data_IF_878783067435
#
_entry.id   IF_878783067435
#
_cell.length_a   1.000
_cell.length_b   1.000
_cell.length_c   1.000
_cell.angle_alpha   90.00
_cell.angle_beta   90.00
_cell.angle_gamma   90.00
#
_symmetry.space_group_name_H-M   'P 1'
#
loop_
_entity.id
_entity.type
_entity.pdbx_description
1 polymer ?
#
# COMPACT_ATOMS: atom_id res chain seq x y z
N UNK A 1 12.03 -32.88 6.66
CA UNK A 1 13.57 -31.49 5.84
C UNK A 1 13.01 -29.73 6.24
N UNK A 2 13.60 -29.76 6.84
CA UNK A 2 13.60 -28.48 7.68
C UNK A 2 13.94 -27.19 6.68
N UNK A 3 13.61 -27.12 5.61
CA UNK A 3 13.65 -25.95 4.95
C UNK A 3 14.51 -24.83 5.84
N UNK A 4 15.30 -24.18 5.71
CA UNK A 4 15.58 -22.69 6.64
C UNK A 4 14.69 -21.91 6.20
N UNK A 5 14.16 -21.25 7.03
CA UNK A 5 13.26 -19.90 6.63
C UNK A 5 14.03 -19.08 5.96
N UNK A 6 12.83 -18.87 4.60
CA UNK A 6 13.58 -17.93 3.51
C UNK A 6 13.08 -16.53 4.08
N UNK A 7 13.96 -15.70 3.70
CA UNK A 7 14.12 -14.45 4.48
C UNK A 7 13.20 -13.81 3.79
N UNK A 8 12.10 -13.26 4.44
CA UNK A 8 10.86 -12.59 3.52
C UNK A 8 11.21 -10.79 3.82
N UNK A 9 11.39 -10.22 2.70
CA UNK A 9 11.77 -8.82 2.44
C UNK A 9 10.64 -8.09 2.29
N UNK A 10 10.62 -6.88 2.65
CA UNK A 10 9.63 -5.98 3.18
C UNK A 10 10.06 -4.73 1.71
N UNK A 11 9.45 -4.29 0.78
CA UNK A 11 9.94 -3.01 0.70
C UNK A 11 8.54 -1.83 0.11
N UNK A 12 9.08 -0.21 0.19
CA UNK A 12 8.44 0.70 -0.41
C UNK A 12 8.81 1.87 -1.05
N UNK A 13 10.18 1.20 -1.81
CA UNK A 13 10.50 2.42 -2.88
C UNK A 13 10.05 2.13 -4.14
N UNK A 14 8.58 2.94 -4.13
CA UNK A 14 7.89 3.07 -5.58
C UNK A 14 6.82 3.80 -5.30
N UNK A 15 6.22 3.78 -6.36
CA UNK A 15 4.81 5.00 -6.08
C UNK A 15 3.86 4.82 -5.26
N UNK A 16 3.51 5.99 -4.24
CA UNK A 16 2.72 5.34 -3.29
C UNK A 16 3.44 4.93 -1.72
N UNK A 17 4.59 4.27 -2.07
CA UNK A 17 4.90 3.51 -1.17
C UNK A 17 4.97 4.15 0.23
N UNK A 18 4.63 3.08 1.53
CA UNK A 18 4.79 3.65 2.37
C UNK A 18 4.97 2.55 3.75
N UNK A 19 6.01 2.28 4.16
CA UNK A 19 5.98 1.48 5.28
C UNK A 19 7.49 1.98 6.13
N UNK A 20 7.45 1.21 6.91
CA UNK A 20 9.06 1.22 7.85
C UNK A 20 9.30 -0.69 8.28
N UNK A 21 10.33 -1.05 8.02
CA UNK A 21 10.29 -2.25 8.75
C UNK A 21 11.02 -2.17 10.18
N UNK A 22 10.34 -3.02 11.07
CA UNK A 22 10.73 -2.92 12.62
C UNK A 22 11.59 -3.90 13.08
N UNK A 23 11.01 -5.36 12.64
CA UNK A 23 11.09 -6.48 12.66
C UNK A 23 11.08 -7.57 11.43
N UNK A 24 11.99 -7.91 11.36
CA UNK A 24 11.47 -9.34 10.41
C UNK A 24 12.33 -10.55 9.98
N UNK A 25 13.07 -10.72 11.63
CA UNK A 25 13.84 -11.67 12.32
C UNK A 25 12.65 -12.97 12.00
N UNK A 26 11.66 -13.23 12.16
CA UNK A 26 10.84 -14.06 11.88
C UNK A 26 9.86 -13.99 10.26
N UNK A 27 9.80 -14.43 9.66
CA UNK A 27 9.29 -14.51 8.22
C UNK A 27 7.87 -14.83 8.77
N UNK A 28 7.43 -15.74 9.18
CA UNK A 28 5.72 -15.83 10.03
C UNK A 28 5.26 -14.80 10.81
N UNK A 29 6.00 -13.73 11.47
CA UNK A 29 5.73 -12.80 12.12
C UNK A 29 6.44 -11.11 11.86
N UNK A 30 6.22 -10.48 11.16
CA UNK A 30 6.51 -9.22 10.78
C UNK A 30 5.84 -7.86 11.37
N UNK A 31 6.83 -7.19 12.11
CA UNK A 31 6.97 -6.26 12.67
C UNK A 31 7.20 -4.93 12.10
N UNK A 32 6.30 -3.89 11.87
CA UNK A 32 6.37 -2.76 10.84
C UNK A 32 5.55 -1.18 11.49
N UNK A 33 5.89 -0.34 10.97
CA UNK A 33 5.28 1.14 11.35
C UNK A 33 5.08 2.04 9.78
N UNK A 34 4.03 2.42 10.09
CA UNK A 34 3.60 3.32 9.10
C UNK A 34 4.03 4.53 9.38
N UNK A 35 5.06 5.08 8.30
CA UNK A 35 6.09 6.17 8.50
C UNK A 35 5.37 7.65 8.16
N UNK A 36 5.61 8.99 8.96
CA UNK A 36 4.72 10.07 8.35
C UNK A 36 4.68 10.64 7.17
N UNK A 37 3.78 11.39 6.87
CA UNK A 37 3.83 12.23 6.07
C UNK A 37 5.12 12.69 5.60
N UNK A 38 5.97 13.08 4.24
CA UNK A 38 7.17 13.76 4.30
C UNK A 38 7.49 15.32 4.66
N UNK A 39 5.81 15.88 5.35
CA UNK A 39 6.32 17.19 5.84
C UNK A 39 5.25 17.48 6.75
N UNK A 40 4.98 16.30 7.49
CA UNK A 40 3.40 16.64 8.49
C UNK A 40 3.74 15.26 9.31
N UNK A 41 3.33 15.66 10.96
CA UNK A 41 3.51 14.15 11.36
C UNK A 41 2.00 13.17 11.56
N UNK A 42 1.65 13.46 10.29
CA UNK A 42 0.02 13.00 10.13
C UNK A 42 0.58 11.50 9.12
N UNK A 43 -0.44 10.36 9.55
CA UNK A 43 -0.07 9.41 9.20
C UNK A 43 -0.86 8.57 9.25
N UNK A 44 -1.60 7.50 8.24
CA UNK A 44 -2.42 6.61 8.34
C UNK A 44 -2.47 5.79 7.20
N UNK A 45 -1.96 6.07 5.55
CA UNK A 45 -1.68 5.50 4.71
C UNK A 45 -0.29 4.43 4.85
N UNK A 46 -0.49 3.21 4.22
CA UNK A 46 0.38 2.02 4.13
C UNK A 46 0.28 1.72 3.00
N UNK A 47 1.61 1.27 2.03
CA UNK A 47 1.85 0.40 0.86
C UNK A 47 2.75 -0.20 1.13
N UNK A 48 2.86 -0.80 0.75
CA UNK A 48 4.55 -1.92 0.74
C UNK A 48 4.05 -3.50 0.03
N UNK A 49 5.30 -3.88 -0.11
CA UNK A 49 5.26 -5.36 -1.25
C UNK A 49 6.00 -6.01 0.24
N UNK A 50 5.75 -7.49 -0.16
CA UNK A 50 6.45 -8.63 0.93
C UNK A 50 6.40 -9.71 -0.52
N UNK A 51 8.01 -9.60 -0.12
CA UNK A 51 8.70 -11.18 -1.29
C UNK A 51 9.27 -12.38 -0.23
N UNK A 52 9.57 -13.41 -0.87
CA UNK A 52 10.00 -14.89 -0.20
C UNK A 52 8.69 -15.20 0.54
N UNK A 53 7.70 -14.82 0.39
CA UNK A 53 6.53 -15.65 1.24
C UNK A 53 6.24 -16.95 0.47
N UNK A 54 6.05 -18.19 1.26
CA UNK A 54 6.06 -19.26 1.15
C UNK A 54 4.60 -19.65 1.06
N UNK A 55 4.18 -20.21 -0.52
CA UNK A 55 3.02 -20.57 -0.73
C UNK A 55 2.14 -21.82 0.13
N UNK A 56 1.17 -21.43 0.63
CA UNK A 56 0.45 -22.22 1.51
C UNK A 56 0.91 -21.60 3.24
N UNK A 57 1.65 -20.85 3.23
CA UNK A 57 1.90 -20.69 4.75
C UNK A 57 1.07 -19.14 5.11
N UNK A 58 0.87 -19.34 6.52
CA UNK A 58 0.24 -18.13 6.98
C UNK A 58 1.35 -16.94 7.44
N UNK A 59 1.05 -16.07 6.95
CA UNK A 59 1.99 -15.14 7.53
C UNK A 59 1.33 -13.33 7.78
N UNK A 60 1.66 -13.38 9.19
CA UNK A 60 1.14 -12.28 10.17
C UNK A 60 2.51 -11.06 9.84
N UNK A 61 1.60 -9.76 10.15
CA UNK A 61 1.77 -8.55 9.95
C UNK A 61 1.27 -7.87 10.86
N UNK A 62 2.16 -6.97 11.61
CA UNK A 62 1.88 -5.88 12.34
C UNK A 62 2.21 -4.35 12.36
N UNK A 63 0.90 -3.92 11.74
CA UNK A 63 1.51 -1.94 12.36
C UNK A 63 1.74 -1.12 13.90
N UNK A 64 2.60 -1.36 14.26
CA UNK A 64 3.05 -1.36 15.83
C UNK A 64 2.29 -0.18 16.05
N UNK A 65 2.37 0.72 15.39
CA UNK A 65 2.37 2.43 15.90
C UNK A 65 0.82 2.56 15.49
N UNK A 66 -0.14 2.09 14.97
CA UNK A 66 -1.63 1.94 14.48
C UNK A 66 -2.21 3.37 15.41
N UNK A 67 -2.23 2.80 16.77
CA UNK A 67 -3.06 3.52 17.89
C UNK A 67 -2.69 5.12 17.61
N UNK A 68 -1.04 5.45 17.35
CA UNK A 68 -0.56 6.55 17.24
C UNK A 68 -0.95 7.58 15.67
N UNK A 69 -1.89 6.98 15.08
CA UNK A 69 -2.26 7.44 13.52
C UNK A 69 -3.31 8.62 13.78
N UNK A 70 -3.68 9.53 12.71
CA UNK A 70 -4.16 10.38 12.48
C UNK A 70 -5.66 9.87 13.06
N UNK A 71 -6.28 9.10 12.60
CA UNK A 71 -7.48 8.84 12.50
C UNK A 71 -7.40 6.90 12.96
N UNK A 72 -7.07 7.34 14.74
CA UNK A 72 -6.66 5.85 15.10
C UNK A 72 -7.85 5.01 15.65
N UNK A 73 -8.73 6.10 15.77
CA UNK A 73 -10.43 5.08 15.86
C UNK A 73 -10.83 4.38 14.37
N UNK A 74 -10.22 5.06 13.33
CA UNK A 74 -10.86 4.34 11.77
C UNK A 74 -10.11 3.16 12.16
N UNK A 75 -9.72 2.51 12.51
CA UNK A 75 -8.99 0.97 12.83
C UNK A 75 -10.04 -0.14 13.29
N UNK A 76 -11.11 0.70 13.84
CA UNK A 76 -12.09 -0.64 14.07
C UNK A 76 -13.26 -1.40 13.21
N UNK A 77 -13.19 -2.49 12.70
CA UNK A 77 -14.34 -2.83 11.67
C UNK A 77 -13.29 -2.58 10.18
N UNK A 78 -11.84 -2.08 10.56
CA UNK A 78 -10.77 -2.09 9.08
C UNK A 78 -10.42 -3.39 8.58
N UNK A 79 -10.47 -3.37 7.42
CA UNK A 79 -9.60 -4.60 6.74
C UNK A 79 -8.65 -4.16 5.82
N UNK A 80 -7.23 -4.33 5.74
CA UNK A 80 -6.31 -4.44 4.99
C UNK A 80 -6.55 -4.85 3.90
N UNK A 81 -6.45 -4.15 2.32
CA UNK A 81 -6.16 -4.54 1.19
C UNK A 81 -5.39 -5.21 0.78
N UNK A 82 -5.28 -6.45 0.08
CA UNK A 82 -3.71 -7.24 -0.52
C UNK A 82 -3.71 -7.10 -2.24
N UNK A 83 -2.94 -7.28 -3.24
CA UNK A 83 -2.71 -7.85 -4.45
C UNK A 83 -1.61 -8.23 -4.51
N UNK A 84 -1.86 -9.20 -5.82
CA UNK A 84 -0.60 -10.49 -6.13
C UNK A 84 -0.18 -9.94 -7.34
N UNK A 85 -1.07 -8.80 -7.82
CA UNK A 85 -0.80 -8.25 -9.64
C UNK A 85 -0.91 -7.19 -9.23
N UNK A 86 -1.33 -5.96 -8.83
CA UNK A 86 -1.63 -4.84 -8.93
C UNK A 86 -2.89 -4.08 -9.54
N UNK A 87 -3.90 -5.07 -9.94
CA UNK A 87 -5.03 -5.00 -10.50
C UNK A 87 -5.87 -5.46 -9.81
N UNK A 88 -5.79 -6.24 -9.44
CA UNK A 88 -6.82 -7.36 -8.98
C UNK A 88 -6.38 -7.32 -7.19
N UNK A 89 -7.52 -6.59 -6.63
CA UNK A 89 -7.21 -5.97 -5.00
C UNK A 89 -8.71 -6.50 -4.29
N UNK A 90 -8.00 -7.56 -2.91
CA UNK A 90 -9.34 -7.86 -2.21
C UNK A 90 -8.40 -7.68 -0.55
N UNK A 91 -9.90 -8.03 0.31
CA UNK A 91 -9.44 -7.44 1.87
C UNK A 91 -9.13 -9.09 2.45
N UNK A 92 -8.17 -8.52 3.45
CA UNK A 92 -7.49 -9.55 4.27
C UNK A 92 -7.80 -9.64 5.55
N UNK A 93 -8.21 -10.88 5.74
CA UNK A 93 -8.27 -10.73 7.95
C UNK A 93 -7.79 -9.72 8.59
N UNK A 94 -8.32 -8.88 8.97
CA UNK A 94 -7.47 -7.89 9.73
C UNK A 94 -8.30 -7.44 11.10
N UNK A 95 -7.17 -7.06 12.56
CA UNK A 95 -8.01 -6.79 13.78
C UNK A 95 -7.28 -5.58 14.07
N UNK A 96 -7.56 -5.12 15.25
CA UNK A 96 -7.28 -3.36 15.41
C UNK A 96 -7.23 -3.99 17.49
N UNK A 97 -6.10 -4.06 18.00
CA UNK A 97 -6.54 -4.48 19.22
C UNK A 97 -6.28 -3.64 20.56
N UNK A 98 -6.38 -2.10 19.72
CA UNK A 98 -6.32 -0.78 20.30
C UNK A 98 -5.25 0.27 20.78
N UNK A 99 -3.69 -1.04 19.84
CA UNK A 99 -2.30 -0.29 19.75
C UNK A 99 -2.17 -0.82 18.62
N UNK A 100 -2.06 -1.68 18.28
CA UNK A 100 -1.65 -2.31 16.94
C UNK A 100 -2.50 -2.86 15.64
N UNK A 101 -2.40 -2.66 14.33
CA UNK A 101 -3.65 -3.50 13.49
C UNK A 101 -2.42 -4.41 12.93
N UNK A 102 -3.29 -6.08 13.39
CA UNK A 102 -2.53 -7.07 13.08
C UNK A 102 -3.29 -7.49 11.80
N UNK A 103 -2.46 -7.93 10.57
CA UNK A 103 -3.35 -8.98 9.62
C UNK A 103 -2.58 -9.84 9.33
N UNK A 104 -3.34 -10.96 8.25
CA UNK A 104 -2.71 -11.90 8.18
C UNK A 104 -3.07 -12.76 6.56
N UNK A 105 -2.19 -13.26 5.82
CA UNK A 105 -2.46 -14.08 4.68
C UNK A 105 -1.95 -15.43 4.46
N UNK A 106 -3.01 -16.53 4.09
CA UNK A 106 -2.36 -17.23 3.73
C UNK A 106 -1.68 -17.27 2.18
N UNK A 107 -0.45 -17.61 2.29
CA UNK A 107 0.05 -16.88 0.63
C UNK A 107 -0.41 -18.07 -0.74
N UNK A 108 -0.52 -16.75 -1.46
CA UNK A 108 -0.56 -18.02 -2.53
C UNK A 108 0.66 -17.99 -3.80
N UNK A 109 1.57 -16.62 -3.45
CA UNK A 109 2.70 -16.68 -4.30
C UNK A 109 3.79 -15.97 -3.25
N UNK A 110 4.94 -16.29 -4.00
CA UNK A 110 5.94 -15.49 -3.18
C UNK A 110 5.93 -13.56 -3.00
N UNK A 111 4.79 -13.15 -3.46
CA UNK A 111 5.18 -12.03 -3.95
C UNK A 111 3.66 -11.36 -3.48
N UNK A 112 3.62 -10.35 -2.69
CA UNK A 112 2.20 -9.64 -2.46
C UNK A 112 2.30 -8.45 -1.93
N UNK A 113 1.25 -7.53 -2.38
CA UNK A 113 1.49 -6.41 -2.00
C UNK A 113 0.45 -5.77 -0.87
N UNK A 114 0.69 -4.69 -0.06
CA UNK A 114 -0.81 -4.45 0.52
C UNK A 114 -0.62 -3.11 1.05
N UNK A 115 -1.83 -2.56 0.67
CA UNK A 115 -2.33 -1.33 1.08
C UNK A 115 -3.58 -0.92 2.21
N UNK A 116 -3.55 0.64 2.30
CA UNK A 116 -4.49 0.92 3.01
C UNK A 116 -5.58 1.31 2.36
N UNK A 117 -5.38 1.21 0.68
CA UNK A 117 -6.72 1.38 -0.05
C UNK A 117 -6.04 0.53 -1.35
N UNK A 118 -6.67 0.46 -2.53
CA UNK A 118 -6.55 0.11 -3.98
C UNK A 118 -5.61 1.43 -4.26
N UNK A 119 -4.33 1.21 -4.66
CA UNK A 119 -3.62 2.36 -5.14
C UNK A 119 -3.81 2.90 -6.42
N UNK A 120 -3.84 3.74 -7.01
CA UNK A 120 -3.85 5.05 -8.28
C UNK A 120 -2.78 5.38 -8.20
N UNK A 121 -1.80 4.66 -9.21
CA UNK A 121 -0.30 5.27 -9.81
C UNK A 121 -0.47 5.95 -10.68
N UNK A 122 0.74 6.15 -10.64
CA UNK A 122 0.31 8.10 -10.97
C UNK A 122 0.80 7.80 -13.18
N UNK A 123 1.18 6.31 -12.97
CA UNK A 123 1.37 5.52 -14.28
C UNK A 123 -0.20 5.48 -15.20
N UNK A 124 -1.11 5.22 -14.37
CA UNK A 124 -2.31 4.79 -14.39
C UNK A 124 -2.77 6.12 -14.70
N UNK A 125 -2.40 7.29 -13.71
CA UNK A 125 -3.01 8.85 -14.22
C UNK A 125 -2.85 9.34 -15.80
N UNK A 126 -1.14 9.00 -16.11
CA UNK A 126 -0.64 9.55 -17.07
C UNK A 126 -1.25 8.62 -18.42
N UNK A 127 -1.70 7.54 -18.39
CA UNK A 127 -2.69 6.58 -19.11
C UNK A 127 -3.85 7.45 -19.10
N UNK A 128 -4.93 7.71 -18.15
CA UNK A 128 -5.88 7.91 -18.28
C UNK A 128 -5.80 9.44 -18.87
N UNK A 129 -4.82 10.56 -18.36
CA UNK A 129 -5.09 11.49 -19.58
C UNK A 129 -4.91 11.10 -20.61
N UNK A 130 -4.07 10.60 -21.18
CA UNK A 130 -3.69 9.90 -22.40
C UNK A 130 -4.90 9.64 -23.46
N UNK A 131 -5.71 8.75 -22.91
CA UNK A 131 -6.49 7.86 -23.17
C UNK A 131 -8.14 9.34 -23.13
N UNK A 132 -8.35 10.21 -22.25
CA UNK A 132 -8.74 10.97 -22.51
C UNK A 132 -9.19 11.88 -23.62
N UNK A 133 -7.86 12.50 -23.99
CA UNK A 133 -7.53 13.38 -24.45
C UNK A 133 -7.83 12.78 -26.28
N UNK A 134 -7.00 11.14 -26.19
CA UNK A 134 -7.59 10.48 -27.55
C UNK A 134 -8.71 10.58 -28.40
N UNK A 135 -9.70 9.67 -27.03
CA UNK A 135 -10.60 8.77 -27.32
C UNK A 135 -12.18 9.38 -26.80
N UNK A 136 -11.94 9.87 -25.51
CA UNK A 136 -13.05 10.50 -25.27
C UNK A 136 -13.43 11.79 -25.19
N UNK A 137 -13.17 12.44 -26.55
CA UNK A 137 -13.74 14.02 -26.98
C UNK A 137 -12.85 15.22 -25.58
N UNK A 138 -12.35 14.76 -24.62
CA UNK A 138 -11.83 15.95 -24.27
C UNK A 138 -10.82 16.49 -24.50
N UNK A 139 -10.65 18.03 -23.84
CA UNK A 139 -9.38 18.74 -24.43
C UNK A 139 -8.21 19.44 -23.11
N UNK A 140 -7.18 19.77 -23.15
CA UNK A 140 -6.61 19.75 -22.43
C UNK A 140 -6.65 21.48 -22.37
N UNK A 141 -7.69 21.98 -21.09
CA UNK A 141 -7.63 23.26 -20.54
C UNK A 141 -6.63 24.08 -20.44
N UNK A 142 -5.40 23.25 -19.73
CA UNK A 142 -4.29 23.79 -18.52
C UNK A 142 -3.74 22.69 -18.01
N UNK A 143 -2.50 23.46 -17.38
CA UNK A 143 -2.02 22.59 -16.72
C UNK A 143 -1.11 23.20 -15.68
N UNK A 144 -1.37 22.98 -14.27
CA UNK A 144 -0.95 24.32 -13.62
C UNK A 144 0.72 22.93 -12.97
N UNK A 145 1.46 23.32 -11.79
CA UNK A 145 2.18 22.37 -11.34
C UNK A 145 2.55 22.33 -9.54
N UNK A 146 2.68 21.37 -9.41
CA UNK A 146 2.89 21.37 -7.74
C UNK A 146 4.07 21.47 -7.27
N UNK A 147 4.16 21.23 -6.24
CA UNK A 147 4.96 21.99 -5.35
C UNK A 147 6.41 21.26 -5.92
N UNK A 148 6.88 19.50 -6.02
CA UNK A 148 7.47 18.85 -6.80
C UNK A 148 7.51 19.02 -8.30
N UNK A 149 6.92 20.28 -8.63
CA UNK A 149 6.94 20.01 -10.29
C UNK A 149 6.20 19.23 -11.38
N UNK A 150 5.22 18.59 -10.47
CA UNK A 150 4.59 17.46 -11.27
C UNK A 150 2.83 18.24 -12.11
N UNK A 151 2.41 17.97 -12.95
CA UNK A 151 1.78 18.60 -13.75
C UNK A 151 0.18 18.19 -12.90
N UNK A 152 -0.46 18.86 -12.94
CA UNK A 152 -2.12 19.11 -12.43
C UNK A 152 -3.01 19.27 -13.94
N UNK A 153 -3.20 18.38 -14.56
CA UNK A 153 -4.19 18.77 -15.96
C UNK A 153 -5.44 19.16 -15.51
N UNK A 154 -6.04 19.72 -16.33
CA UNK A 154 -7.33 20.19 -16.21
C UNK A 154 -7.91 19.64 -17.33
N UNK A 155 -8.71 19.21 -17.36
CA UNK A 155 -9.41 18.21 -18.83
C UNK A 155 -10.88 19.27 -18.79
N UNK A 156 -11.60 19.10 -19.82
CA UNK A 156 -12.36 20.20 -20.60
C UNK A 156 -13.36 19.07 -21.10
N UNK A 157 -14.78 18.64 -21.02
CA UNK A 157 -15.83 17.84 -22.24
C UNK A 157 -16.46 18.78 -22.38
N UNK A 158 -16.74 19.00 -23.49
CA UNK A 158 -18.36 20.10 -23.90
C UNK A 158 -17.90 19.90 -25.27
#
# INVERSE_FOLDING_TARGET
MTVAPSSVRISSDFDSGNIQVLDASDPLHLKLAIKPDTRSPHFQWFHFKAEGLIPGQTHHFQLSNASQSSYNKAWDGYQAVASYDHETWFRVPTEFDGKALNFSVQAEHPVIWFAYFEPYSRERHDLLIKNALQWSGCELLAVGKSVEGRDIQLLRKG
#
